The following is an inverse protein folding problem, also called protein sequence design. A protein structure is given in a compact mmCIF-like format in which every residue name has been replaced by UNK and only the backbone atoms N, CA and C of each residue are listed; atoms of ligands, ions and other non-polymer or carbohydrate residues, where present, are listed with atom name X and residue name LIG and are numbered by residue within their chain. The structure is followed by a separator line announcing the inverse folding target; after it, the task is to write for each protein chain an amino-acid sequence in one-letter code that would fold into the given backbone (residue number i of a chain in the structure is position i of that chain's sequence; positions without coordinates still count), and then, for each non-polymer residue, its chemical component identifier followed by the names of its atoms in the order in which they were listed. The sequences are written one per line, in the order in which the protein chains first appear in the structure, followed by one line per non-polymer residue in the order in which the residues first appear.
data_IF_184934774013
#
_entry.id   IF_184934774013
#
_cell.length_a   1.000
_cell.length_b   1.000
_cell.length_c   1.000
_cell.angle_alpha   90.00
_cell.angle_beta   90.00
_cell.angle_gamma   90.00
#
_symmetry.space_group_name_H-M   'P 1'
#
loop_
_entity.id
_entity.type
_entity.pdbx_description
1 polymer ?
#
# COMPACT_ATOMS: atom_id res chain seq x y z
N UNK A 1 -26.94 -24.03 -17.68
CA UNK A 1 -26.24 -23.60 -16.72
C UNK A 1 -25.79 -22.59 -16.56
N UNK A 2 -26.34 -21.45 -15.85
CA UNK A 2 -25.67 -20.18 -15.94
C UNK A 2 -24.37 -19.85 -14.61
N UNK A 3 -23.70 -19.73 -15.30
CA UNK A 3 -22.25 -19.50 -14.45
C UNK A 3 -22.94 -17.72 -13.94
N UNK A 4 -23.21 -17.64 -12.62
CA UNK A 4 -23.12 -16.83 -11.99
C UNK A 4 -21.77 -16.14 -12.25
N UNK A 5 -21.55 -14.99 -12.97
CA UNK A 5 -20.27 -14.24 -12.90
C UNK A 5 -20.18 -13.17 -11.69
N UNK A 6 -19.84 -13.69 -10.43
CA UNK A 6 -19.56 -13.38 -8.90
C UNK A 6 -18.28 -11.94 -9.84
N UNK A 7 -19.20 -10.66 -9.24
CA UNK A 7 -18.11 -9.62 -10.02
C UNK A 7 -16.94 -9.52 -9.07
N UNK A 8 -15.92 -10.25 -9.53
CA UNK A 8 -14.54 -10.50 -9.19
C UNK A 8 -14.05 -8.99 -8.38
N UNK A 9 -13.88 -8.58 -7.59
CA UNK A 9 -13.30 -7.27 -6.76
C UNK A 9 -11.95 -6.80 -7.41
N UNK A 10 -11.83 -6.43 -8.25
CA UNK A 10 -10.13 -6.33 -9.32
C UNK A 10 -9.65 -5.64 -8.07
N UNK A 11 -7.76 -5.83 -8.10
CA UNK A 11 -6.83 -5.39 -7.59
C UNK A 11 -6.80 -3.59 -7.45
N UNK A 12 -6.61 -3.51 -6.42
CA UNK A 12 -6.58 -1.80 -5.87
C UNK A 12 -5.86 -2.06 -4.75
N UNK A 13 -5.74 -0.34 -4.24
CA UNK A 13 -4.69 -0.16 -3.02
C UNK A 13 -5.63 -0.79 -1.50
N UNK A 14 -4.60 -1.44 -1.05
CA UNK A 14 -4.69 -2.27 0.24
C UNK A 14 -4.96 -1.89 1.49
N UNK A 15 -4.21 -0.12 1.53
CA UNK A 15 -4.14 0.41 2.56
C UNK A 15 -4.78 1.97 2.37
N UNK A 16 -5.22 2.62 3.14
CA UNK A 16 -5.15 4.37 2.52
C UNK A 16 -3.69 5.25 2.87
N UNK A 17 -3.79 5.66 1.88
CA UNK A 17 -2.27 6.31 1.43
C UNK A 17 -2.41 7.80 0.78
N UNK A 18 -1.74 8.85 1.55
CA UNK A 18 -1.86 10.21 1.53
C UNK A 18 -1.59 10.89 0.28
N UNK A 19 -1.68 11.42 -0.77
CA UNK A 19 -1.51 11.43 -1.80
C UNK A 19 -1.87 10.34 -3.15
N UNK A 20 -2.76 9.52 -2.82
CA UNK A 20 -3.30 8.36 -3.51
C UNK A 20 -4.38 9.41 -5.02
N UNK A 21 -3.43 8.80 -6.08
CA UNK A 21 -3.49 9.33 -7.52
C UNK A 21 -4.89 9.01 -8.07
N UNK A 22 -6.08 7.83 -7.22
CA UNK A 22 -6.57 7.20 -7.55
C UNK A 22 -8.32 8.36 -8.88
N UNK A 23 -8.18 9.42 -8.10
CA UNK A 23 -8.96 10.48 -8.65
C UNK A 23 -8.51 10.95 -10.13
N UNK A 24 -7.16 10.74 -10.44
CA UNK A 24 -6.47 11.77 -11.48
C UNK A 24 -5.84 10.35 -12.84
N UNK A 25 -6.40 9.12 -12.19
CA UNK A 25 -6.00 8.31 -13.37
C UNK A 25 -6.11 8.04 -15.08
N UNK A 26 -7.69 8.57 -14.94
CA UNK A 26 -8.15 8.67 -16.45
C UNK A 26 -7.60 9.58 -16.80
N UNK A 27 -6.86 11.18 -16.25
CA UNK A 27 -6.32 12.05 -16.39
C UNK A 27 -4.91 11.73 -17.08
N UNK A 28 -4.11 10.66 -15.85
CA UNK A 28 -2.66 10.27 -16.67
C UNK A 28 -3.09 9.32 -17.19
N UNK A 29 -3.89 8.61 -17.51
CA UNK A 29 -3.60 7.30 -18.61
C UNK A 29 -3.90 7.64 -20.04
N UNK A 30 -4.84 9.33 -19.85
CA UNK A 30 -4.73 10.29 -21.17
C UNK A 30 -3.61 10.58 -21.77
N UNK A 31 -2.06 10.40 -20.89
CA UNK A 31 -0.91 11.06 -21.17
C UNK A 31 0.41 10.43 -21.64
N UNK A 32 -0.48 8.93 -21.76
CA UNK A 32 0.26 8.38 -22.31
C UNK A 32 0.64 8.16 -23.60
N UNK A 33 1.92 7.44 -24.34
CA UNK A 33 1.76 7.26 -25.82
C UNK A 33 0.88 6.85 -26.25
N UNK A 34 0.20 7.36 -27.43
CA UNK A 34 -0.96 6.96 -28.43
C UNK A 34 -0.80 5.32 -28.80
N UNK A 35 0.44 4.93 -28.96
CA UNK A 35 0.72 3.69 -29.38
C UNK A 35 1.27 2.61 -27.92
N UNK A 36 0.69 3.44 -27.26
CA UNK A 36 1.29 2.34 -25.70
C UNK A 36 1.11 0.89 -25.81
N UNK A 37 -0.52 1.16 -26.05
CA UNK A 37 -0.97 -0.67 -26.49
C UNK A 37 -0.13 -1.43 -26.65
N UNK A 38 0.63 -0.90 -28.00
CA UNK A 38 0.94 -1.49 -28.90
C UNK A 38 2.63 -2.49 -28.93
N UNK A 39 3.37 -1.44 -27.81
CA UNK A 39 4.72 -1.50 -27.21
C UNK A 39 4.39 -3.20 -26.80
N UNK A 40 5.45 -4.27 -27.29
CA UNK A 40 5.74 -5.62 -26.74
C UNK A 40 6.70 -5.46 -25.30
N UNK A 41 6.87 -5.79 -24.52
CA UNK A 41 7.17 -6.50 -23.50
C UNK A 41 7.56 -5.71 -22.65
N UNK A 42 6.73 -4.64 -22.11
CA UNK A 42 7.22 -3.73 -21.22
C UNK A 42 7.42 -3.50 -20.40
N UNK A 43 8.13 -2.83 -19.42
CA UNK A 43 8.68 -2.95 -18.01
C UNK A 43 8.23 -1.45 -17.48
N UNK A 44 7.08 -1.33 -16.45
CA UNK A 44 6.55 -0.40 -15.49
C UNK A 44 6.66 -0.78 -14.40
N UNK A 45 7.93 0.78 -14.51
CA UNK A 45 8.02 1.00 -13.00
C UNK A 45 7.89 2.69 -12.29
N UNK A 46 7.59 2.05 -11.02
CA UNK A 46 7.48 3.40 -10.21
C UNK A 46 8.23 3.08 -8.69
N UNK A 47 9.01 4.49 -9.11
CA UNK A 47 10.35 4.52 -8.13
C UNK A 47 9.27 5.33 -6.73
N UNK A 48 8.47 5.87 -6.53
CA UNK A 48 7.31 6.19 -5.30
C UNK A 48 6.06 5.61 -5.05
N UNK A 49 6.03 4.15 -5.10
CA UNK A 49 4.61 3.84 -5.50
C UNK A 49 3.73 3.97 -4.00
N UNK A 50 3.98 4.43 -3.48
CA UNK A 50 2.70 4.54 -2.01
C UNK A 50 1.66 3.66 -2.34
N UNK A 51 0.62 4.44 -2.18
CA UNK A 51 -0.57 3.12 -1.68
C UNK A 51 -0.83 2.04 -2.96
N UNK A 52 0.36 2.48 -4.29
CA UNK A 52 0.11 1.95 -5.23
C UNK A 52 -1.20 2.32 -6.37
N UNK A 53 -1.72 3.34 -6.52
CA UNK A 53 -2.97 3.29 -7.11
C UNK A 53 -2.65 3.28 -8.74
N UNK A 54 -1.94 3.84 -9.19
CA UNK A 54 -1.38 3.63 -10.60
C UNK A 54 -0.70 2.61 -10.64
N UNK A 55 0.10 1.61 -9.96
CA UNK A 55 0.21 -0.31 -10.15
C UNK A 55 -0.84 -0.49 -10.47
N UNK A 56 -1.83 -0.87 -9.24
CA UNK A 56 -2.66 -1.48 -9.41
C UNK A 56 -4.07 -1.28 -10.95
N UNK A 57 -3.67 -0.11 -11.52
CA UNK A 57 -4.51 0.40 -12.47
C UNK A 57 -3.68 -0.51 -13.60
N UNK A 58 -2.37 0.00 -14.00
CA UNK A 58 -1.71 -0.14 -14.88
C UNK A 58 -1.51 -1.68 -15.18
N UNK A 59 -1.29 -2.62 -14.11
CA UNK A 59 -0.82 -4.12 -14.43
C UNK A 59 -2.27 -4.72 -14.64
N UNK A 60 -3.47 -3.96 -14.15
CA UNK A 60 -5.23 -4.41 -14.73
C UNK A 60 -5.01 -4.23 -15.87
N UNK A 61 -5.07 -3.10 -16.08
CA UNK A 61 -5.47 -2.60 -17.94
C UNK A 61 -4.71 -3.29 -18.93
N UNK A 62 -3.39 -3.06 -19.05
CA UNK A 62 -2.46 -3.29 -19.44
C UNK A 62 -1.46 -4.34 -19.99
N UNK A 63 -1.95 -5.59 -20.43
CA UNK A 63 -1.35 -7.05 -20.23
C UNK A 63 -0.12 -7.09 -20.99
N UNK A 64 0.17 -5.83 -21.78
CA UNK A 64 1.81 -5.74 -22.90
C UNK A 64 2.92 -4.83 -21.72
N UNK A 65 1.95 -4.84 -19.89
CA UNK A 65 3.02 -4.97 -19.00
C UNK A 65 3.65 -6.17 -18.36
N UNK A 66 4.64 -6.93 -18.40
CA UNK A 66 4.72 -8.39 -18.38
C UNK A 66 6.00 -8.07 -17.57
N UNK A 67 6.51 -6.87 -17.19
CA UNK A 67 7.60 -6.70 -15.43
C UNK A 67 7.01 -5.75 -15.18
N UNK A 68 6.87 -5.19 -14.00
CA UNK A 68 7.11 -4.29 -13.07
C UNK A 68 8.11 -3.79 -11.60
N UNK A 69 8.53 -3.25 -11.48
CA UNK A 69 9.30 -2.39 -10.66
C UNK A 69 8.37 -1.41 -10.02
N UNK A 70 8.57 -1.60 -8.62
CA UNK A 70 8.03 -0.81 -7.56
C UNK A 70 9.31 -0.10 -6.22
N UNK A 71 9.13 0.63 -6.28
CA UNK A 71 10.23 1.59 -4.76
C UNK A 71 9.52 2.35 -3.97
N UNK A 72 10.17 2.39 -3.03
CA UNK A 72 9.55 3.33 -1.78
C UNK A 72 10.61 3.01 -1.10
N UNK A 73 10.91 4.36 0.08
CA UNK A 73 12.00 4.62 0.93
C UNK A 73 11.37 3.88 2.23
N UNK A 74 10.34 3.87 2.43
CA UNK A 74 9.17 3.55 3.32
C UNK A 74 9.47 1.66 3.85
N UNK A 75 10.78 1.08 4.64
CA UNK A 75 10.95 -0.44 4.32
C UNK A 75 9.08 -0.77 4.92
N UNK A 76 8.50 -0.49 5.93
CA UNK A 76 7.22 -0.74 6.71
C UNK A 76 6.05 -1.25 5.11
N UNK A 77 5.89 0.25 4.17
CA UNK A 77 5.13 0.07 3.46
C UNK A 77 5.62 -1.19 2.06
N UNK A 78 6.80 -1.33 1.92
CA UNK A 78 7.47 -2.34 1.09
C UNK A 78 7.58 -3.80 1.58
N UNK A 79 7.66 -3.81 2.90
CA UNK A 79 7.41 -5.08 3.82
C UNK A 79 5.67 -5.78 3.49
N UNK A 80 5.15 -4.88 3.58
CA UNK A 80 3.59 -4.35 3.53
C UNK A 80 3.29 -5.43 1.84
N UNK A 81 4.33 -4.74 0.66
CA UNK A 81 3.72 -5.62 -0.43
C UNK A 81 4.05 -6.54 -0.74
N UNK A 82 5.78 -7.12 -0.31
CA UNK A 82 5.81 -8.55 -0.28
C UNK A 82 5.05 -8.96 0.62
N UNK A 83 4.51 -8.75 1.67
CA UNK A 83 3.65 -9.43 2.76
C UNK A 83 2.51 -10.28 1.83
N UNK A 84 2.01 -9.55 1.40
CA UNK A 84 0.77 -9.56 0.71
C UNK A 84 1.26 -10.46 -0.80
N UNK A 85 1.89 -10.20 -1.47
CA UNK A 85 2.41 -11.08 -2.49
C UNK A 85 2.80 -12.32 -2.40
N UNK A 86 3.57 -12.39 -1.14
CA UNK A 86 4.72 -13.77 -0.79
C UNK A 86 3.50 -14.74 0.52
N UNK A 87 2.69 -14.20 1.22
CA UNK A 87 1.75 -14.77 2.19
C UNK A 87 0.32 -14.38 2.20
N UNK A 88 -0.41 -14.10 1.13
CA UNK A 88 -1.54 -13.86 2.33
C UNK A 88 -2.41 -14.32 2.91
N UNK A 89 -2.44 -15.87 3.16
CA UNK A 89 -2.93 -16.95 3.85
C UNK A 89 -2.87 -15.89 5.49
N UNK A 90 -1.19 -16.25 5.80
CA UNK A 90 -1.34 -15.80 7.04
C UNK A 90 -1.48 -14.63 7.03
N UNK A 91 -1.18 -13.42 6.31
CA UNK A 91 -1.66 -12.02 6.46
C UNK A 91 -3.50 -11.93 7.01
N UNK A 92 -4.06 -12.80 6.29
CA UNK A 92 -5.52 -12.92 5.94
C UNK A 92 -5.95 -13.38 7.42
N UNK A 93 -5.48 -14.69 8.05
CA UNK A 93 -5.53 -15.10 9.32
C UNK A 93 -4.88 -14.11 10.42
N UNK A 94 -4.02 -13.55 10.24
CA UNK A 94 -3.49 -12.53 11.70
C UNK A 94 -4.49 -11.17 11.19
N UNK A 95 -4.65 -10.70 10.21
CA UNK A 95 -5.77 -9.77 10.33
C UNK A 95 -7.49 -10.30 10.51
N UNK A 96 -7.68 -11.16 10.72
CA UNK A 96 -8.89 -11.92 10.89
C UNK A 96 -8.97 -11.99 12.34
N UNK A 97 -8.03 -12.56 13.03
CA UNK A 97 -7.17 -12.17 14.43
C UNK A 97 -7.77 -10.82 15.21
N UNK A 98 -6.88 -9.74 14.81
CA UNK A 98 -6.88 -8.39 15.15
C UNK A 98 -8.26 -7.96 14.97
N UNK A 99 -9.26 -8.21 13.57
CA UNK A 99 -10.34 -7.77 13.65
C UNK A 99 -11.03 -8.39 14.59
N UNK A 100 -11.15 -9.36 15.28
CA UNK A 100 -12.26 -10.25 16.08
C UNK A 100 -11.71 -9.76 17.19
N UNK A 101 -10.56 -9.40 17.41
CA UNK A 101 -9.93 -8.50 19.00
C UNK A 101 -10.78 -7.03 19.32
N UNK A 102 -10.28 -6.44 18.21
CA UNK A 102 -10.96 -4.91 17.72
C UNK A 102 -12.48 -5.12 17.87
N UNK A 103 -12.93 -5.36 17.16
CA UNK A 103 -14.20 -5.62 17.17
C UNK A 103 -15.19 -5.93 18.35
N UNK A 104 -14.49 -7.05 19.44
CA UNK A 104 -14.90 -7.45 20.67
C UNK A 104 -14.70 -6.41 22.15
N UNK A 105 -14.23 -5.51 21.81
CA UNK A 105 -13.37 -3.74 22.65
C UNK A 105 -15.06 -3.12 23.06
N UNK A 106 -15.34 -3.51 24.39
CA UNK A 106 -16.71 -2.65 24.26
C UNK A 106 -16.81 -0.70 24.34
N UNK A 107 -15.98 -0.20 24.22
CA UNK A 107 -15.66 0.97 24.83
C UNK A 107 -14.66 2.31 23.98
N UNK A 108 -14.95 2.76 23.95
CA UNK A 108 -13.75 3.68 23.20
C UNK A 108 -12.48 3.56 23.77
N UNK A 109 -12.57 4.25 24.75
CA UNK A 109 -11.59 3.95 26.06
C UNK A 109 -10.49 2.77 26.23
N UNK A 110 -11.36 1.52 25.77
CA UNK A 110 -10.87 0.52 25.63
C UNK A 110 -10.21 -0.03 24.26
N UNK A 111 -10.78 0.73 23.60
CA UNK A 111 -10.28 1.02 21.99
C UNK A 111 -8.93 1.48 21.81
N UNK A 112 -9.08 2.62 22.61
CA UNK A 112 -7.96 3.49 22.96
C UNK A 112 -6.61 2.92 23.38
N UNK A 113 -6.92 2.42 24.09
CA UNK A 113 -5.89 1.60 25.10
C UNK A 113 -5.65 0.70 24.36
N UNK A 114 -6.01 -0.31 23.23
CA UNK A 114 -5.33 -1.25 22.72
C UNK A 114 -4.67 -0.84 21.32
N UNK A 115 -5.40 0.79 20.91
CA UNK A 115 -4.51 0.89 19.62
C UNK A 115 -3.32 1.85 20.20
N UNK A 116 -2.92 2.22 21.68
CA UNK A 116 -1.70 2.51 21.93
C UNK A 116 -0.81 1.69 22.18
N UNK A 117 -1.59 0.62 22.39
CA UNK A 117 -0.31 -1.09 22.61
C UNK A 117 -0.09 -1.58 21.20
N UNK A 118 -0.57 -1.57 20.42
CA UNK A 118 -0.23 -2.02 19.11
C UNK A 118 0.38 -1.13 18.21
N UNK A 119 0.27 0.15 18.50
CA UNK A 119 1.43 1.46 18.58
C UNK A 119 2.80 1.00 18.86
N UNK A 120 2.75 0.89 20.14
CA UNK A 120 4.21 0.48 20.98
C UNK A 120 4.69 -0.55 20.08
N UNK A 121 4.23 -1.90 20.05
CA UNK A 121 4.41 -2.88 19.45
C UNK A 121 5.10 -2.86 17.98
N UNK A 122 4.44 -2.25 17.54
CA UNK A 122 5.01 -1.81 15.27
C UNK A 122 6.42 -0.97 15.49
N UNK A 123 6.05 -0.51 16.60
CA UNK A 123 7.32 0.90 16.94
C UNK A 123 8.15 0.40 17.37
N UNK A 124 8.32 -1.08 18.07
CA UNK A 124 9.38 -1.62 19.19
C UNK A 124 10.33 -2.23 17.85
N UNK A 125 9.69 -2.30 16.51
CA UNK A 125 10.63 -3.30 15.26
C UNK A 125 11.20 -4.20 15.46
N UNK A 126 10.69 -4.73 16.33
CA UNK A 126 10.97 -6.47 16.79
C UNK A 126 10.11 -7.23 15.33
N UNK A 127 9.03 -7.29 15.06
CA UNK A 127 7.98 -7.97 14.68
C UNK A 127 8.74 -8.68 13.39
N UNK A 128 8.48 -9.91 13.06
CA UNK A 128 8.18 -10.55 11.64
C UNK A 128 7.38 -10.15 10.41
N UNK A 129 7.40 -9.83 9.39
CA UNK A 129 6.76 -9.22 8.38
C UNK A 129 5.06 -9.53 8.41
N UNK A 130 4.68 -10.48 8.79
CA UNK A 130 3.36 -10.88 8.92
C UNK A 130 2.93 -10.10 9.57
N UNK A 131 2.82 -10.40 11.13
CA UNK A 131 3.28 -9.23 12.68
C UNK A 131 3.69 -7.98 11.93
N UNK A 132 4.09 -7.22 11.27
CA UNK A 132 4.64 -5.77 11.07
C UNK A 132 3.47 -5.39 10.21
N UNK A 133 3.12 -6.37 9.54
CA UNK A 133 2.44 -5.94 7.93
C UNK A 133 0.70 -5.77 8.73
N UNK A 134 0.40 -6.57 9.62
CA UNK A 134 -1.01 -7.07 10.11
C UNK A 134 -0.80 -5.55 11.11
N UNK A 135 0.14 -5.19 11.94
CA UNK A 135 0.18 -3.83 12.41
C UNK A 135 -0.14 -2.68 11.86
N UNK A 136 0.79 -2.40 10.76
CA UNK A 136 0.33 -1.53 9.70
C UNK A 136 -1.14 -1.52 9.18
N UNK A 137 -1.74 -2.41 8.94
CA UNK A 137 -3.01 -2.74 8.47
C UNK A 137 -3.94 -1.98 9.13
N UNK A 138 -3.93 -2.77 10.76
CA UNK A 138 -4.52 -2.11 11.88
C UNK A 138 -4.38 -0.71 12.21
N UNK A 139 -2.64 0.06 12.13
CA UNK A 139 -3.09 1.28 12.63
C UNK A 139 -3.46 2.52 11.25
N UNK A 140 -2.93 1.99 10.01
CA UNK A 140 -3.71 2.41 9.22
C UNK A 140 -5.07 2.87 9.17
N UNK A 141 -5.88 1.63 9.20
CA UNK A 141 -7.58 1.91 9.43
C UNK A 141 -8.13 2.41 10.69
N UNK A 142 -7.30 2.60 11.82
CA UNK A 142 -7.73 2.89 13.35
C UNK A 142 -7.53 4.04 13.76
N UNK A 143 -6.10 4.27 12.99
CA UNK A 143 -5.51 5.77 13.13
C UNK A 143 -6.65 6.94 13.03
N UNK A 144 -6.27 8.17 12.88
CA UNK A 144 -6.78 9.28 12.39
C UNK A 144 -6.94 9.47 11.19
N UNK A 145 -8.07 9.65 10.04
CA UNK A 145 -7.74 10.36 9.31
C UNK A 145 -7.32 8.59 7.80
N UNK A 146 -6.56 7.82 8.75
CA UNK A 146 -5.85 6.85 7.55
C UNK A 146 -4.59 7.13 7.66
N UNK A 147 -3.90 8.43 8.61
CA UNK A 147 -2.87 9.29 7.47
C UNK A 147 -1.77 7.78 8.24
N UNK A 148 -0.24 8.07 7.49
CA UNK A 148 0.50 7.40 7.81
C UNK A 148 2.22 8.90 8.19
N UNK A 149 2.93 8.83 9.30
CA UNK A 149 3.05 10.24 9.69
C UNK A 149 4.18 9.22 11.01
N UNK A 150 5.34 9.68 10.50
CA UNK A 150 6.45 9.03 11.98
C UNK A 150 7.14 10.63 12.40
N UNK A 151 7.43 10.23 13.53
CA UNK A 151 8.31 11.07 14.49
C UNK A 151 9.88 11.60 14.13
N UNK A 152 10.68 12.36 14.31
CA UNK A 152 11.74 12.19 14.41
C UNK A 152 12.71 10.83 14.52
N UNK A 153 12.29 9.98 15.39
CA UNK A 153 13.03 9.02 15.68
C UNK A 153 12.46 7.96 14.81
N UNK A 154 11.37 7.83 13.77
CA UNK A 154 10.96 7.25 12.69
C UNK A 154 9.80 6.22 13.25
N UNK A 155 9.48 6.28 14.47
CA UNK A 155 8.27 5.68 15.07
C UNK A 155 6.79 6.59 14.80
N UNK A 156 5.98 5.39 14.21
CA UNK A 156 4.37 5.81 13.84
C UNK A 156 4.18 6.63 14.86
N UNK A 157 3.70 7.49 14.71
CA UNK A 157 2.90 8.57 15.59
C UNK A 157 1.59 9.47 15.67
N UNK A 158 0.62 9.00 14.64
CA UNK A 158 -0.78 9.62 14.70
C UNK A 158 -1.57 9.18 15.81
N UNK A 159 -2.27 10.13 16.19
CA UNK A 159 -3.48 8.99 17.43
C UNK A 159 -4.48 8.23 16.85
N UNK A 160 -5.29 7.69 17.85
CA UNK A 160 -6.11 7.01 17.58
C UNK A 160 -7.52 7.88 16.93
N UNK A 161 -8.04 6.81 16.00
CA UNK A 161 -9.27 7.85 15.06
C UNK A 161 -10.67 7.52 15.07
N UNK A 162 -10.87 6.75 16.64
CA UNK A 162 -11.82 6.53 17.28
C UNK A 162 -13.47 5.98 16.37
N UNK A 163 -12.72 5.25 15.62
CA UNK A 163 -13.82 4.32 14.85
C UNK A 163 -14.16 3.05 15.34
N UNK A 164 -15.61 2.77 15.84
CA UNK A 164 -16.31 1.98 16.23
C UNK A 164 -15.83 0.52 15.60
N UNK A 165 -16.06 0.51 14.88
CA UNK A 165 -16.03 -1.08 13.45
C UNK A 165 -15.21 -0.95 12.35
N UNK A 166 -13.94 -0.14 12.14
CA UNK A 166 -13.19 0.03 10.89
C UNK A 166 -13.34 -1.73 10.09
N UNK A 167 -13.92 -1.36 8.71
CA UNK A 167 -12.79 -2.91 8.37
C UNK A 167 -11.15 -2.31 8.00
N UNK A 168 -10.77 -3.49 8.39
CA UNK A 168 -9.07 -3.28 8.95
C UNK A 168 -8.65 -3.76 7.38
N UNK A 169 -9.42 -5.04 6.73
CA UNK A 169 -9.08 -5.88 5.36
C UNK A 169 -10.01 -6.10 4.76
N UNK A 170 -9.84 -6.11 3.36
CA UNK A 170 -10.75 -7.12 2.61
C UNK A 170 -9.86 -8.39 2.27
N UNK A 171 -10.35 -9.63 2.18
CA UNK A 171 -9.37 -10.53 1.79
C UNK A 171 -9.67 -10.83 0.44
N UNK A 172 -10.68 -10.41 -0.35
CA UNK A 172 -11.06 -10.37 -1.63
C UNK A 172 -9.93 -9.42 -2.23
N UNK A 173 -9.79 -8.37 -1.75
CA UNK A 173 -8.52 -7.31 -2.47
C UNK A 173 -7.08 -8.18 -2.00
N UNK A 174 -7.22 -8.64 -0.82
CA UNK A 174 -5.89 -8.66 -0.76
C UNK A 174 -5.46 -10.21 -1.78
N UNK A 175 -6.35 -11.11 -1.82
CA UNK A 175 -5.83 -11.89 -2.76
C UNK A 175 -5.63 -11.55 -4.46
N UNK A 176 -6.32 -10.43 -4.67
CA UNK A 176 -6.48 -9.87 -6.24
C UNK A 176 -4.93 -9.51 -6.34
N UNK A 177 -4.62 -8.49 -5.06
CA UNK A 177 -3.04 -7.94 -4.79
C UNK A 177 -2.39 -8.98 -4.91
N UNK A 178 -2.39 -9.59 -4.27
CA UNK A 178 -1.09 -11.08 -4.14
C UNK A 178 -0.88 -11.46 -5.86
N UNK A 179 -2.29 -12.03 -6.09
CA UNK A 179 -1.99 -12.30 -7.37
C UNK A 179 -1.29 -11.24 -8.76
N UNK A 180 -1.69 -10.01 -8.70
CA UNK A 180 -1.39 -9.24 -9.40
C UNK A 180 0.18 -8.52 -9.28
N UNK A 181 0.66 -8.89 -7.85
CA UNK A 181 1.99 -8.39 -7.66
C UNK A 181 3.25 -9.43 -7.68
N UNK A 182 2.79 -10.74 -8.28
CA UNK A 182 3.51 -12.07 -8.34
C UNK A 182 4.79 -11.69 -9.32
N UNK A 183 4.72 -11.14 -10.44
CA UNK A 183 5.63 -10.52 -11.52
C UNK A 183 6.21 -9.15 -10.92
N UNK A 184 5.91 -9.13 -9.58
CA UNK A 184 6.29 -7.19 -9.49
C UNK A 184 7.57 -7.32 -8.61
N UNK A 185 8.61 -6.68 -8.78
CA UNK A 185 9.48 -6.47 -8.16
C UNK A 185 9.76 -5.68 -6.95
N UNK A 186 9.99 -5.92 -5.72
CA UNK A 186 9.44 -5.24 -5.05
C UNK A 186 11.01 -4.55 -4.19
N UNK A 187 11.54 -3.37 -4.41
CA UNK A 187 12.26 -2.82 -3.98
C UNK A 187 12.39 -2.14 -2.35
N UNK A 188 13.59 -1.52 -1.85
CA UNK A 188 13.51 -0.22 -0.90
C UNK A 188 14.62 0.65 -0.54
N UNK A 189 14.11 1.63 -0.27
CA UNK A 189 15.42 2.88 -0.44
C UNK A 189 15.93 3.58 -1.55
N UNK A 190 16.83 4.26 -1.95
CA UNK A 190 16.50 5.23 -2.71
C UNK A 190 15.81 5.13 -4.63
N UNK A 191 15.17 5.73 -4.94
CA UNK A 191 14.76 5.49 -6.13
C UNK A 191 15.39 5.55 -7.34
N UNK A 192 16.96 6.40 -7.08
CA UNK A 192 17.66 5.72 -8.10
C UNK A 192 18.46 4.28 -8.58
N UNK A 193 17.82 3.53 -7.58
CA UNK A 193 18.24 2.11 -7.95
C UNK A 193 17.56 1.56 -8.90
N UNK A 194 15.92 2.31 -9.06
CA UNK A 194 15.24 2.14 -10.11
C UNK A 194 15.99 1.47 -11.47
N UNK A 195 16.74 2.96 -11.78
CA UNK A 195 17.46 2.68 -12.76
C UNK A 195 17.99 1.38 -13.77
N UNK A 196 18.38 0.60 -13.08
CA UNK A 196 19.48 -0.22 -13.14
C UNK A 196 18.45 -1.59 -13.45
N UNK A 197 16.59 -1.70 -13.45
CA UNK A 197 16.18 -2.51 -13.30
C UNK A 197 15.33 -2.06 -14.81
N UNK A 198 15.83 -0.83 -16.09
CA UNK A 198 14.85 -0.53 -16.96
C UNK A 198 15.77 -1.84 -18.39
N UNK A 199 14.65 -2.82 -18.73
CA UNK A 199 14.42 -3.60 -19.79
C UNK A 199 13.64 -3.19 -21.11
N UNK A 200 14.06 -3.20 -22.30
CA UNK A 200 12.87 -2.79 -23.58
C UNK A 200 12.68 -1.39 -23.58
N UNK A 201 11.68 -1.98 -23.02
CA UNK A 201 10.56 -0.70 -23.66
C UNK A 201 10.32 -0.40 -22.47
N UNK A 202 10.44 0.90 -21.41
CA UNK A 202 10.48 1.19 -19.91
C UNK A 202 9.37 2.40 -20.05
N UNK A 203 8.21 2.36 -19.47
CA UNK A 203 7.28 3.18 -19.06
C UNK A 203 8.00 3.48 -17.43
N UNK A 204 8.42 4.85 -16.85
CA UNK A 204 8.49 5.35 -15.56
C UNK A 204 7.00 5.79 -15.49
N UNK A 205 6.87 5.69 -14.51
CA UNK A 205 5.52 6.91 -13.56
C UNK A 205 6.58 7.64 -11.94
N UNK A 206 6.78 8.42 -12.14
CA UNK A 206 6.82 9.23 -11.19
C UNK A 206 6.17 10.37 -10.01
N UNK A 207 5.95 10.11 -8.88
CA UNK A 207 4.64 10.89 -7.95
C UNK A 207 5.79 11.22 -6.82
N UNK A 208 6.81 11.92 -7.23
CA UNK A 208 7.53 12.06 -5.74
C UNK A 208 6.80 13.00 -4.73
N UNK A 209 7.32 12.76 -3.34
CA UNK A 209 6.84 13.50 -2.41
C UNK A 209 7.10 15.07 -2.13
N UNK A 210 5.81 15.62 -2.44
CA UNK A 210 5.46 17.39 -2.39
C UNK A 210 6.50 17.83 -1.49
N UNK A 211 7.44 19.15 -1.57
CA UNK A 211 8.36 19.97 -0.90
C UNK A 211 6.70 20.85 -0.32
N UNK A 212 7.43 20.61 1.54
CA UNK A 212 6.17 21.11 1.80
C UNK A 212 5.92 22.92 1.60
N UNK A 213 5.26 23.73 1.29
CA UNK A 213 5.45 24.92 0.84
C UNK A 213 5.22 25.56 2.19
N UNK A 214 5.06 25.61 3.74
CA UNK A 214 5.36 26.30 4.87
C UNK A 214 5.57 25.49 6.25
N UNK A 215 6.82 25.93 6.48
CA UNK A 215 7.14 24.46 8.27
C UNK A 215 5.80 24.01 8.48
N UNK A 216 4.77 24.44 8.59
CA UNK A 216 3.48 24.05 9.48
C UNK A 216 2.82 22.64 8.47
N UNK A 217 3.00 22.66 6.99
CA UNK A 217 2.67 21.93 6.22
C UNK A 217 3.58 20.58 5.97
N UNK A 218 4.10 20.23 6.82
CA UNK A 218 5.14 18.59 6.56
C UNK A 218 4.33 17.50 7.37
N UNK A 219 3.64 17.40 6.02
CA UNK A 219 2.92 15.88 6.43
C UNK A 219 4.19 15.10 5.91
N UNK A 220 5.04 15.16 5.63
CA UNK A 220 5.97 14.12 4.89
C UNK A 220 7.41 14.58 4.66
N UNK A 221 8.31 14.69 5.86
CA UNK A 221 9.76 15.04 5.66
C UNK A 221 10.31 13.28 5.81
N UNK A 222 10.64 13.32 5.00
CA UNK A 222 11.89 11.78 4.69
C UNK A 222 12.69 12.79 4.27
N UNK A 223 13.77 12.83 5.53
CA UNK A 223 14.96 13.32 5.59
C UNK A 223 15.66 12.42 6.59
#
# INVERSE_FOLDING_TARGET
MSRIVESMVGAKPFIKWVGGKSQLISQLEALLPSDFRRWEDVTYIEPFVGGGAMLFYMLSIYPNIHRAVINDINQDLTTCYRTVRDAPDALLSALSEIQREYDSLGSEEVRSDFYYRMRDCFNAKNLDPVQNTTLFFFLNRTCFNGLYRVNSKGGFNVPFGKYESPSIYSAEVIYADSELLQNVEILTGDFEQTFSHMKGKTLFYFDPPYRPLSNTSSFNNYS
#
